data_IF_405351694498
#
_entry.id   IF_405351694498
#
_cell.length_a   1.000
_cell.length_b   1.000
_cell.length_c   1.000
_cell.angle_alpha   90.00
_cell.angle_beta   90.00
_cell.angle_gamma   90.00
#
_symmetry.space_group_name_H-M   'P 1'
#
loop_
_entity.id
_entity.type
_entity.pdbx_description
1 polymer ?
#
# COMPACT_ATOMS: atom_id res chain seq x y z
N UNK A 1 -13.60 -16.31 17.82
CA UNK A 1 -13.10 -15.40 17.26
C UNK A 1 -13.10 -15.02 15.34
N UNK A 2 -13.62 -14.39 15.08
CA UNK A 2 -13.30 -14.02 13.83
C UNK A 2 -12.26 -13.63 13.11
N UNK A 3 -11.66 -13.97 11.44
CA UNK A 3 -10.26 -13.57 11.38
C UNK A 3 -11.01 -13.68 9.66
N UNK A 4 -9.78 -12.71 8.98
CA UNK A 4 -10.22 -12.31 7.56
C UNK A 4 -8.53 -13.11 7.01
N UNK A 5 -8.48 -14.02 6.24
CA UNK A 5 -7.41 -14.67 5.40
C UNK A 5 -7.34 -14.38 3.93
N UNK A 6 -6.34 -13.27 3.90
CA UNK A 6 -6.13 -12.75 2.34
C UNK A 6 -5.23 -13.89 2.19
N UNK A 7 -5.59 -14.88 1.04
CA UNK A 7 -4.78 -15.88 -0.06
C UNK A 7 -4.43 -14.77 -0.96
N UNK A 8 -2.52 -15.14 -0.68
CA UNK A 8 -1.55 -15.01 -1.91
C UNK A 8 -1.23 -15.33 -3.22
N UNK A 9 -1.13 -15.04 -4.26
CA UNK A 9 -1.16 -15.09 -5.81
C UNK A 9 0.55 -15.62 -5.66
N UNK A 10 1.24 -15.12 -4.95
CA UNK A 10 2.36 -15.02 -4.88
C UNK A 10 3.49 -15.65 -4.02
N UNK A 11 4.87 -16.58 -3.85
CA UNK A 11 5.27 -16.80 -2.92
C UNK A 11 5.84 -16.18 -2.10
N UNK A 12 5.57 -16.74 -0.75
CA UNK A 12 5.65 -15.60 0.50
C UNK A 12 6.88 -16.45 0.79
N UNK A 13 8.38 -15.87 1.20
CA UNK A 13 9.68 -16.62 1.68
C UNK A 13 9.26 -16.91 3.19
N UNK A 14 9.93 -18.15 3.85
CA UNK A 14 9.44 -18.92 5.18
C UNK A 14 9.76 -17.57 6.44
N UNK A 15 11.02 -16.72 5.92
CA UNK A 15 11.31 -16.07 7.00
C UNK A 15 10.14 -15.10 7.24
N UNK A 16 9.08 -14.71 6.58
CA UNK A 16 8.11 -13.78 6.59
C UNK A 16 7.20 -14.88 7.13
N UNK A 17 6.83 -16.04 7.97
CA UNK A 17 6.04 -16.79 8.44
C UNK A 17 5.86 -16.39 9.72
N UNK A 18 5.29 -16.29 10.00
CA UNK A 18 4.68 -16.13 12.00
C UNK A 18 3.57 -15.63 12.20
N UNK A 19 3.44 -15.65 13.69
CA UNK A 19 2.42 -15.34 14.06
C UNK A 19 2.41 -14.76 15.17
N UNK A 20 1.69 -13.38 15.56
CA UNK A 20 1.81 -12.37 16.87
C UNK A 20 0.53 -11.74 17.07
N UNK A 21 -0.01 -12.05 18.42
CA UNK A 21 -0.87 -11.18 19.02
C UNK A 21 -2.43 -11.62 18.00
N UNK A 22 -2.54 -12.56 17.29
CA UNK A 22 -3.58 -12.85 16.74
C UNK A 22 -3.62 -12.91 15.22
N UNK A 23 -2.76 -11.99 14.73
CA UNK A 23 -1.88 -12.04 13.37
C UNK A 23 -1.34 -12.71 12.77
N UNK A 24 -1.15 -13.64 11.66
CA UNK A 24 -0.41 -14.51 11.36
C UNK A 24 0.19 -14.42 9.64
N UNK A 25 1.32 -14.48 9.08
CA UNK A 25 1.48 -14.97 7.82
C UNK A 25 1.45 -16.67 8.19
N UNK A 26 1.00 -17.68 7.02
CA UNK A 26 1.42 -18.82 7.05
C UNK A 26 0.75 -19.77 6.38
N UNK A 27 0.88 -20.62 5.75
CA UNK A 27 0.61 -21.55 4.72
C UNK A 27 -0.75 -21.95 5.64
N UNK A 28 -1.90 -21.64 4.64
CA UNK A 28 -3.02 -22.52 4.61
C UNK A 28 -3.13 -24.00 4.85
N UNK A 29 -3.46 -24.85 5.98
CA UNK A 29 -3.95 -26.08 6.12
C UNK A 29 -5.03 -26.73 5.51
N UNK A 30 -4.78 -27.83 5.11
CA UNK A 30 -5.91 -28.45 3.87
C UNK A 30 -7.21 -28.15 4.42
N UNK A 31 -7.70 -28.15 5.76
CA UNK A 31 -9.14 -27.92 6.14
C UNK A 31 -9.20 -26.29 5.43
N UNK A 32 -8.62 -25.89 5.66
CA UNK A 32 -8.65 -23.99 5.39
C UNK A 32 -9.01 -24.10 4.19
N UNK A 33 -7.95 -24.77 3.27
CA UNK A 33 -8.44 -24.30 1.78
C UNK A 33 -9.35 -25.57 0.86
N UNK A 34 -9.96 -26.10 1.63
CA UNK A 34 -11.26 -26.58 1.61
C UNK A 34 -12.62 -26.22 1.95
N UNK A 35 -12.41 -25.16 3.33
CA UNK A 35 -13.19 -24.55 3.69
C UNK A 35 -13.68 -23.56 2.46
N UNK A 36 -12.12 -22.93 2.14
CA UNK A 36 -12.62 -21.78 0.95
C UNK A 36 -13.25 -22.00 -0.01
N UNK A 37 -12.66 -23.32 -1.18
CA UNK A 37 -13.09 -23.96 -2.31
C UNK A 37 -14.64 -24.25 -1.97
N UNK A 38 -15.12 -25.06 -0.89
CA UNK A 38 -16.55 -25.64 -0.59
C UNK A 38 -17.23 -23.94 -1.18
N UNK A 39 -16.69 -23.14 -0.06
CA UNK A 39 -17.53 -21.63 -0.55
C UNK A 39 -17.55 -21.11 -1.92
N UNK A 40 -16.40 -21.26 -2.78
CA UNK A 40 -16.20 -21.29 -4.41
C UNK A 40 -17.44 -22.09 -4.89
N UNK A 41 -17.47 -23.12 -4.87
CA UNK A 41 -18.57 -24.14 -5.41
C UNK A 41 -19.65 -24.05 -4.59
N UNK A 42 -19.86 -23.39 -3.72
CA UNK A 42 -21.35 -22.79 -3.44
C UNK A 42 -22.00 -21.46 -4.23
N UNK A 43 -21.16 -20.83 -4.85
CA UNK A 43 -21.17 -19.25 -5.58
C UNK A 43 -21.07 -20.07 -6.98
N UNK A 44 -21.14 -21.46 -7.29
CA UNK A 44 -21.09 -21.67 -8.88
C UNK A 44 -19.24 -21.62 -9.06
N UNK A 45 -18.36 -21.24 -8.32
CA UNK A 45 -16.98 -20.76 -9.19
C UNK A 45 -16.44 -22.18 -8.62
N UNK A 46 -15.54 -23.01 -9.77
CA UNK A 46 -15.20 -24.03 -10.21
C UNK A 46 -13.61 -24.26 -9.09
N UNK A 47 -13.20 -22.72 -9.05
CA UNK A 47 -11.21 -22.31 -9.04
C UNK A 47 -10.84 -22.91 -7.65
N UNK A 48 -9.90 -23.38 -7.61
CA UNK A 48 -8.77 -24.06 -6.58
C UNK A 48 -7.77 -23.16 -6.26
N UNK A 49 -7.57 -23.28 -4.78
CA UNK A 49 -6.62 -23.00 -4.11
C UNK A 49 -5.50 -23.40 -4.92
N UNK A 50 -4.29 -23.25 -4.77
CA UNK A 50 -2.83 -23.99 -5.35
C UNK A 50 -2.49 -24.42 -3.94
N UNK A 51 -2.07 -25.63 -4.08
CA UNK A 51 -1.20 -26.59 -2.43
C UNK A 51 -0.25 -25.51 -2.09
N UNK A 52 -0.11 -25.41 -0.91
CA UNK A 52 1.05 -24.14 -0.20
C UNK A 52 0.98 -22.83 -0.50
N UNK A 53 -0.64 -22.66 -0.59
CA UNK A 53 -1.00 -21.23 -0.82
C UNK A 53 -0.85 -20.39 0.67
N UNK A 54 -0.36 -19.26 0.71
CA UNK A 54 0.06 -18.98 2.17
C UNK A 54 -0.71 -17.45 2.55
N UNK A 55 -1.39 -17.31 3.28
CA UNK A 55 -2.26 -16.40 3.51
C UNK A 55 -2.10 -15.27 4.99
N UNK A 56 -2.51 -14.05 4.88
CA UNK A 56 -2.44 -13.17 5.71
C UNK A 56 -3.24 -12.84 6.54
N UNK A 57 -3.22 -13.51 7.54
CA UNK A 57 -4.53 -13.78 8.50
C UNK A 57 -4.40 -12.92 9.53
N UNK A 58 -5.95 -12.07 9.85
CA UNK A 58 -6.24 -10.67 10.47
C UNK A 58 -7.33 -10.79 11.44
N UNK A 59 -7.13 -10.97 12.79
CA UNK A 59 -8.35 -11.44 13.70
C UNK A 59 -9.09 -9.84 13.66
N UNK A 60 -10.13 -10.22 14.33
CA UNK A 60 -11.22 -9.06 14.35
C UNK A 60 -11.26 -8.31 13.11
N UNK A 61 -10.97 -7.77 12.46
CA UNK A 61 -10.61 -6.56 11.70
C UNK A 61 -12.07 -6.68 11.09
N UNK A 62 -12.56 -7.38 10.92
CA UNK A 62 -14.35 -7.42 9.96
C UNK A 62 -15.76 -8.03 10.89
N UNK A 63 -15.97 -6.89 11.82
CA UNK A 63 -17.28 -7.30 12.10
C UNK A 63 -18.38 -7.01 10.87
N UNK A 64 -17.69 -6.11 9.33
CA UNK A 64 -18.34 -6.02 8.66
C UNK A 64 -17.83 -6.43 7.25
N UNK A 65 -18.58 -7.27 6.44
CA UNK A 65 -17.90 -7.29 5.37
C UNK A 65 -18.08 -6.80 4.18
N UNK A 66 -18.58 -5.17 4.44
CA UNK A 66 -18.58 -3.80 3.14
C UNK A 66 -17.15 -3.67 3.33
N UNK A 67 -16.32 -3.67 4.49
CA UNK A 67 -14.48 -3.33 4.99
C UNK A 67 -13.75 -4.58 4.18
N UNK A 68 -14.40 -5.35 3.87
CA UNK A 68 -13.40 -6.42 2.80
C UNK A 68 -12.24 -5.83 1.59
N UNK A 69 -12.59 -4.96 0.62
CA UNK A 69 -11.99 -4.50 -0.03
C UNK A 69 -11.08 -2.94 0.19
N UNK A 70 -10.85 -2.21 1.47
CA UNK A 70 -10.37 -1.34 1.96
C UNK A 70 -9.22 -2.38 2.70
N UNK A 71 -9.32 -3.41 3.29
CA UNK A 71 -8.50 -4.85 3.94
C UNK A 71 -7.57 -4.97 2.80
N UNK A 72 -8.06 -5.67 1.83
CA UNK A 72 -7.34 -5.85 0.72
C UNK A 72 -6.25 -4.64 0.51
N UNK A 73 -6.71 -3.35 -0.17
CA UNK A 73 -6.24 -2.44 -0.29
C UNK A 73 -5.04 -2.13 0.71
N UNK A 74 -5.25 -2.19 1.92
CA UNK A 74 -4.07 -1.76 3.14
C UNK A 74 -3.07 -3.13 3.45
N UNK A 75 -3.84 -4.74 3.19
CA UNK A 75 -2.71 -5.63 2.83
C UNK A 75 -1.87 -5.24 1.67
N UNK A 76 -2.22 -5.52 0.83
CA UNK A 76 -1.71 -4.92 -1.00
C UNK A 76 -0.63 -3.44 -0.64
N UNK A 77 -1.13 -2.68 -0.51
CA UNK A 77 -0.04 -1.14 -0.01
C UNK A 77 0.84 -2.14 0.87
N UNK A 78 0.41 -2.55 1.80
CA UNK A 78 1.73 -2.52 3.11
C UNK A 78 2.45 -3.78 2.96
N UNK A 79 2.21 -5.00 1.71
CA UNK A 79 3.02 -5.63 0.72
C UNK A 79 4.23 -4.46 -0.07
N UNK A 80 3.44 -3.71 -0.22
CA UNK A 80 4.08 -2.78 -2.03
C UNK A 80 4.80 -1.93 -1.59
N UNK A 81 4.88 -1.66 -0.23
CA UNK A 81 5.82 -0.64 0.77
C UNK A 81 7.13 -1.39 0.75
N UNK A 82 7.36 -2.47 1.46
CA UNK A 82 8.36 -3.80 1.81
C UNK A 82 8.54 -4.63 0.52
N UNK A 83 8.28 -4.33 -0.84
CA UNK A 83 8.61 -5.33 -1.84
C UNK A 83 9.64 -4.23 -2.64
N UNK A 84 10.88 -5.23 -3.05
CA UNK A 84 11.87 -4.62 -3.88
C UNK A 84 11.41 -4.79 -4.92
N UNK A 85 10.74 -5.82 -5.79
CA UNK A 85 10.64 -5.63 -6.91
C UNK A 85 9.46 -6.88 -7.19
N UNK A 86 8.74 -6.53 -8.48
CA UNK A 86 7.23 -7.05 -8.12
C UNK A 86 6.00 -6.60 -7.67
N UNK A 87 4.84 -6.79 -7.89
CA UNK A 87 3.55 -6.15 -7.24
C UNK A 87 3.01 -7.18 -6.15
N UNK A 88 2.63 -7.38 -5.40
CA UNK A 88 1.86 -8.13 -4.16
C UNK A 88 0.46 -8.25 -5.16
N UNK A 89 -0.58 -9.37 -4.90
CA UNK A 89 -1.50 -9.54 -5.19
C UNK A 89 -1.85 -10.69 -4.59
N UNK A 90 -3.30 -11.08 -4.96
CA UNK A 90 -3.91 -11.83 -3.95
C UNK A 90 -5.31 -12.57 -4.63
N UNK A 91 -5.45 -13.94 -4.26
CA UNK A 91 -6.24 -14.71 -4.47
C UNK A 91 -7.96 -14.70 -4.79
N UNK A 92 -7.75 -14.40 -3.11
CA UNK A 92 -9.15 -14.60 -2.46
C UNK A 92 -9.03 -13.92 -0.69
N UNK A 93 -10.20 -13.86 -0.45
CA UNK A 93 -10.54 -13.11 1.02
C UNK A 93 -10.85 -13.77 1.55
N UNK A 94 -10.87 -15.07 2.82
CA UNK A 94 -12.04 -16.05 3.21
C UNK A 94 -12.42 -15.04 4.50
N UNK A 95 -13.84 -15.37 5.26
CA UNK A 95 -14.23 -14.42 6.72
C UNK A 95 -13.82 -15.79 7.08
N UNK A 96 -13.47 -16.29 8.17
CA UNK A 96 -13.73 -17.18 9.06
C UNK A 96 -14.28 -16.96 10.61
N UNK A 97 -15.21 -17.50 10.79
CA UNK A 97 -16.04 -17.61 12.06
C UNK A 97 -15.77 -18.65 13.31
N UNK A 98 -15.59 -18.94 14.05
CA UNK A 98 -15.23 -20.25 15.10
C UNK A 98 -14.97 -20.86 14.21
N UNK A 99 -14.13 -21.26 13.26
CA UNK A 99 -13.04 -22.15 12.39
C UNK A 99 -13.89 -22.41 11.02
N UNK A 100 -14.82 -21.86 10.54
CA UNK A 100 -15.82 -22.40 9.66
C UNK A 100 -15.64 -21.08 8.73
N UNK A 101 -15.33 -21.37 7.40
CA UNK A 101 -15.64 -20.20 6.59
C UNK A 101 -17.04 -19.94 6.08
N UNK A 102 -17.42 -18.81 6.73
CA UNK A 102 -18.61 -17.63 5.99
C UNK A 102 -18.91 -17.20 4.93
N UNK A 103 -17.45 -16.59 4.68
CA UNK A 103 -17.74 -15.95 3.07
C UNK A 103 -16.50 -16.20 2.27
N UNK A 104 -16.69 -16.05 1.46
CA UNK A 104 -15.49 -15.71 0.15
C UNK A 104 -15.08 -14.84 -0.46
N UNK A 105 -14.65 -13.82 -1.28
CA UNK A 105 -14.60 -13.55 -1.89
C UNK A 105 -13.22 -13.90 -3.42
N UNK A 106 -13.42 -14.08 -4.26
CA UNK A 106 -12.54 -14.16 -5.10
C UNK A 106 -11.80 -12.99 -5.92
N UNK A 107 -10.69 -12.35 -5.82
CA UNK A 107 -9.90 -10.70 -6.45
C UNK A 107 -9.14 -11.44 -7.97
N UNK A 108 -9.79 -10.76 -8.89
CA UNK A 108 -9.96 -11.39 -10.34
C UNK A 108 -8.52 -10.80 -10.34
N UNK A 109 -6.93 -11.87 -11.29
CA UNK A 109 -6.30 -11.51 -11.70
C UNK A 109 -5.85 -10.41 -12.65
N UNK A 110 -4.70 -9.28 -12.41
CA UNK A 110 -4.66 -8.12 -12.71
C UNK A 110 -3.02 -8.64 -13.83
N UNK A 111 -2.86 -7.80 -14.99
CA UNK A 111 -2.00 -8.21 -16.12
C UNK A 111 -0.60 -8.27 -15.67
N UNK A 112 -0.57 -6.78 -14.46
CA UNK A 112 0.67 -6.93 -13.59
C UNK A 112 0.54 -7.59 -12.39
N UNK A 113 -0.25 -8.35 -12.59
CA UNK A 113 0.46 -9.70 -11.46
C UNK A 113 1.89 -10.13 -11.11
N UNK A 114 2.23 -9.84 -10.62
CA UNK A 114 3.93 -10.76 -10.45
C UNK A 114 4.32 -12.01 -9.81
N UNK A 115 4.12 -12.89 -9.98
CA UNK A 115 4.40 -14.50 -9.05
C UNK A 115 5.67 -14.14 -8.24
N UNK A 116 6.75 -13.54 -8.82
CA UNK A 116 7.91 -13.46 -8.10
C UNK A 116 7.99 -12.20 -7.31
N UNK A 117 7.83 -11.80 -6.02
CA UNK A 117 8.16 -11.24 -5.21
C UNK A 117 9.35 -10.79 -4.45
N UNK A 118 10.29 -9.87 -4.46
CA UNK A 118 10.89 -9.38 -3.55
C UNK A 118 10.94 -9.12 -2.53
N UNK A 119 11.24 -9.23 -1.09
CA UNK A 119 11.16 -7.99 0.11
C UNK A 119 12.31 -7.75 0.14
N UNK A 120 12.40 -6.86 0.98
CA UNK A 120 13.42 -6.02 1.57
C UNK A 120 14.52 -6.77 2.62
N UNK A 121 15.62 -6.85 2.18
CA UNK A 121 16.93 -7.97 2.96
C UNK A 121 16.48 -7.98 4.51
N UNK A 122 16.32 -8.49 5.47
CA UNK A 122 16.11 -8.48 6.79
C UNK A 122 15.21 -8.57 7.43
N UNK A 123 13.83 -8.65 6.70
CA UNK A 123 12.47 -8.20 6.80
C UNK A 123 11.99 -9.72 7.25
N UNK A 124 11.67 -9.68 8.39
CA UNK A 124 11.48 -11.05 9.47
C UNK A 124 9.92 -10.45 9.65
N UNK A 125 9.31 -12.29 9.49
CA UNK A 125 7.83 -12.48 10.02
C UNK A 125 7.26 -10.86 11.04
N UNK A 126 7.66 -10.99 12.12
CA UNK A 126 7.64 -9.95 13.35
C UNK A 126 7.47 -8.56 13.20
N UNK A 127 8.67 -8.11 11.68
CA UNK A 127 8.64 -6.87 11.08
C UNK A 127 7.41 -6.61 10.52
N UNK A 128 6.98 -7.61 9.78
CA UNK A 128 6.02 -7.57 8.57
C UNK A 128 4.78 -7.60 9.51
N UNK A 129 4.01 -8.04 10.42
CA UNK A 129 3.68 -8.14 10.82
C UNK A 129 2.97 -7.09 11.97
N UNK A 130 3.89 -6.52 12.25
CA UNK A 130 4.14 -5.02 13.30
C UNK A 130 4.19 -4.28 11.95
N UNK A 131 4.46 -4.40 10.77
CA UNK A 131 4.38 -2.94 9.76
C UNK A 131 2.64 -2.99 9.42
N UNK A 132 2.28 -4.05 9.37
CA UNK A 132 1.14 -4.40 8.64
C UNK A 132 -0.21 -3.78 9.75
N UNK A 133 0.16 -4.17 11.30
CA UNK A 133 -0.39 -3.35 12.55
C UNK A 133 -0.76 -1.67 12.00
N UNK A 134 0.51 -1.00 11.78
CA UNK A 134 0.90 -0.04 11.63
C UNK A 134 -0.25 1.07 10.66
N UNK A 135 -0.11 0.08 9.48
CA UNK A 135 -0.74 0.59 7.89
C UNK A 135 -2.53 0.86 8.58
N UNK A 136 -2.76 -0.74 9.10
CA UNK A 136 -4.49 -1.10 9.79
C UNK A 136 -4.47 -0.12 10.68
N UNK A 137 -4.01 0.19 11.56
CA UNK A 137 -3.91 1.66 12.57
C UNK A 137 -4.68 2.78 12.27
N UNK A 138 -3.46 3.09 11.11
CA UNK A 138 -3.27 4.53 10.34
C UNK A 138 -4.82 4.65 9.31
N UNK A 139 -4.89 3.36 8.56
CA UNK A 139 -6.53 3.19 8.27
C UNK A 139 -7.62 3.63 9.28
N UNK A 140 -7.50 2.99 10.54
CA UNK A 140 -8.78 3.39 11.21
C UNK A 140 -8.67 4.68 11.67
N UNK A 141 -7.23 5.63 11.58
CA UNK A 141 -7.45 6.73 12.25
C UNK A 141 -8.15 7.95 11.07
N UNK A 142 -7.43 7.57 9.96
CA UNK A 142 -7.61 8.42 8.69
C UNK A 142 -8.61 8.06 7.73
N UNK A 143 -9.77 7.03 7.96
CA UNK A 143 -10.47 6.39 7.08
C UNK A 143 -9.98 6.70 5.54
N UNK A 144 -11.01 7.09 4.98
CA UNK A 144 -10.68 7.68 3.35
C UNK A 144 -9.35 8.27 2.58
N UNK A 145 -8.43 9.11 3.38
CA UNK A 145 -7.20 9.44 2.99
C UNK A 145 -6.61 8.27 2.90
N UNK A 146 -6.47 7.53 4.28
CA UNK A 146 -5.76 6.50 4.04
C UNK A 146 -5.93 5.57 3.13
N UNK A 147 -7.00 5.23 2.66
CA UNK A 147 -7.45 4.31 1.67
C UNK A 147 -6.99 5.31 0.29
N UNK A 148 -7.30 6.94 0.07
CA UNK A 148 -6.66 7.38 -1.10
C UNK A 148 -5.16 7.16 -1.59
N UNK A 149 -4.36 7.17 -0.23
CA UNK A 149 -2.84 7.25 -0.15
C UNK A 149 -2.77 5.45 -0.85
N UNK A 150 -3.47 4.70 0.05
CA UNK A 150 -3.03 2.91 -0.28
C UNK A 150 -3.22 2.64 -1.58
N UNK A 151 -4.50 3.18 -2.37
CA UNK A 151 -5.36 2.82 -3.64
C UNK A 151 -4.39 3.24 -4.79
N UNK A 152 -3.82 4.64 -4.24
CA UNK A 152 -3.12 5.59 -5.70
C UNK A 152 -1.83 4.95 -5.33
N UNK A 153 -0.84 4.29 -4.76
CA UNK A 153 0.39 3.65 -4.52
C UNK A 153 0.59 2.68 -4.86
N UNK A 154 -0.95 1.98 -4.20
CA UNK A 154 -0.72 0.50 -5.19
C UNK A 154 -1.25 0.54 -6.80
N UNK A 155 -1.76 1.55 -7.31
CA UNK A 155 -1.97 1.49 -9.06
C UNK A 155 -0.79 2.53 -9.31
N UNK A 156 0.13 3.57 -8.91
CA UNK A 156 1.54 3.73 -9.46
C UNK A 156 1.83 2.65 -9.60
N UNK A 157 2.33 1.68 -8.22
CA UNK A 157 3.34 0.32 -8.68
C UNK A 157 2.96 -0.28 -9.25
N UNK A 158 1.89 -0.53 -10.01
CA UNK A 158 0.90 -1.29 -11.28
C UNK A 158 0.98 -1.20 -12.46
N UNK A 159 0.96 0.18 -12.81
CA UNK A 159 1.25 1.14 -13.85
C UNK A 159 1.67 0.84 -14.95
N UNK A 160 1.60 0.68 -16.17
CA UNK A 160 2.50 0.42 -17.25
C UNK A 160 2.22 1.95 -17.87
N UNK A 161 1.48 2.62 -17.72
CA UNK A 161 1.52 3.79 -18.19
C UNK A 161 2.40 5.22 -17.53
N UNK A 162 3.30 5.83 -17.95
CA UNK A 162 4.07 6.28 -17.07
C UNK A 162 3.59 7.76 -16.47
N UNK A 163 2.09 8.22 -17.65
CA UNK A 163 1.44 9.46 -17.35
C UNK A 163 0.74 8.97 -16.16
N UNK A 164 0.17 8.00 -16.00
CA UNK A 164 -1.10 7.21 -15.10
C UNK A 164 -0.01 7.55 -13.67
N UNK A 165 1.35 6.45 -13.98
CA UNK A 165 1.96 6.15 -12.28
C UNK A 165 2.02 7.70 -12.14
N UNK A 166 2.35 8.55 -13.10
CA UNK A 166 2.79 10.19 -12.11
C UNK A 166 1.37 10.50 -11.32
N UNK A 167 0.53 10.88 -11.99
CA UNK A 167 -0.70 10.74 -11.87
C UNK A 167 -1.16 9.89 -10.41
N UNK A 168 -0.99 8.53 -10.43
CA UNK A 168 -1.19 8.15 -9.28
C UNK A 168 -0.22 8.44 -7.68
N UNK A 169 0.96 8.27 -7.89
CA UNK A 169 1.75 8.83 -7.08
C UNK A 169 1.90 10.07 -6.81
N UNK A 170 1.64 10.98 -7.62
CA UNK A 170 1.06 12.53 -7.00
C UNK A 170 -0.28 12.55 -6.21
N UNK A 171 -1.42 11.87 -6.81
CA UNK A 171 -2.24 11.99 -5.49
C UNK A 171 -2.29 10.71 -4.30
N UNK A 172 -1.28 10.18 -4.45
CA UNK A 172 -0.53 9.58 -2.96
C UNK A 172 -0.50 10.35 -2.25
N UNK A 173 0.71 10.84 -2.93
CA UNK A 173 1.39 11.70 -2.05
C UNK A 173 0.65 13.19 -1.58
N UNK A 174 -0.12 13.89 -2.51
CA UNK A 174 -0.94 15.25 -1.97
C UNK A 174 -1.93 14.79 -1.09
N UNK A 175 -2.20 13.23 -0.97
CA UNK A 175 -3.51 12.64 0.43
C UNK A 175 -2.94 12.94 1.62
N UNK A 176 -1.23 13.08 1.72
CA UNK A 176 -0.53 12.74 2.92
C UNK A 176 -0.68 14.16 4.03
N UNK A 177 -1.04 15.42 2.58
CA UNK A 177 -1.08 17.17 3.14
C UNK A 177 -2.21 17.55 2.96
N UNK A 178 -2.52 17.91 4.26
CA UNK A 178 -4.07 18.56 4.49
C UNK A 178 -4.37 20.06 4.13
N UNK A 179 -3.43 20.53 3.10
CA UNK A 179 -3.58 22.30 2.85
C UNK A 179 -4.56 22.12 1.79
N UNK A 180 -5.62 23.48 1.14
CA UNK A 180 -5.80 23.86 0.39
C UNK A 180 -4.83 24.85 -0.30
N UNK A 181 -4.39 25.60 0.15
CA UNK A 181 -3.90 26.84 -0.46
C UNK A 181 -2.35 26.39 -0.89
N UNK A 182 -1.26 26.88 -1.55
CA UNK A 182 0.19 26.44 -1.48
C UNK A 182 0.49 25.44 -2.26
N UNK A 183 -0.82 23.99 -2.72
CA UNK A 183 -0.50 23.02 -2.80
C UNK A 183 1.02 22.55 -3.62
N UNK A 184 1.56 23.53 -4.84
CA UNK A 184 2.71 22.97 -5.06
C UNK A 184 4.00 23.27 -4.18
N UNK A 185 4.11 24.23 -3.05
CA UNK A 185 4.96 25.03 -2.62
C UNK A 185 5.04 23.60 -1.64
N UNK A 186 3.70 23.46 -0.92
CA UNK A 186 4.05 22.45 0.22
C UNK A 186 3.96 21.11 0.12
N UNK A 187 3.86 20.42 -1.15
CA UNK A 187 3.91 19.78 -1.88
C UNK A 187 5.24 19.19 -1.75
N UNK A 188 6.44 19.89 -2.41
CA UNK A 188 7.87 19.98 -2.55
C UNK A 188 8.54 20.06 -1.34
N UNK A 189 8.27 21.08 -0.95
CA UNK A 189 9.20 21.26 0.30
C UNK A 189 8.89 20.38 1.76
N UNK A 190 7.86 20.78 2.08
CA UNK A 190 7.18 19.69 2.93
C UNK A 190 7.65 18.28 2.94
N UNK A 191 7.22 17.60 1.76
CA UNK A 191 7.36 16.41 1.43
C UNK A 191 8.53 16.02 1.33
N UNK A 192 10.09 16.90 0.75
CA UNK A 192 11.31 16.74 1.33
C UNK A 192 11.52 16.54 2.74
N UNK A 193 11.41 17.79 3.47
CA UNK A 193 11.94 17.84 4.84
C UNK A 193 11.03 16.47 5.43
N UNK A 194 10.24 16.08 5.14
CA UNK A 194 9.82 14.66 6.00
C UNK A 194 10.36 13.49 6.24
N UNK A 195 11.46 13.31 5.10
CA UNK A 195 12.33 12.33 5.07
C UNK A 195 13.65 12.17 5.71
N UNK A 196 13.53 13.82 6.06
CA UNK A 196 15.09 14.16 7.00
C UNK A 196 16.05 14.43 6.04
N UNK A 197 15.76 14.83 4.51
CA UNK A 197 16.84 15.44 4.03
C UNK A 197 17.24 16.72 4.44
N UNK A 198 18.45 17.43 3.93
CA UNK A 198 19.03 19.17 4.58
C UNK A 198 20.21 18.97 3.27
N UNK A 199 20.06 20.62 3.71
CA UNK A 199 21.14 20.93 2.47
C UNK A 199 20.86 20.54 1.40
N UNK A 200 21.67 20.54 0.50
CA UNK A 200 21.70 20.32 -1.30
C UNK A 200 20.48 18.75 -1.29
N UNK A 201 20.87 17.72 -0.55
CA UNK A 201 19.76 16.64 -0.36
C UNK A 201 18.13 16.99 -0.39
N UNK A 202 17.79 17.98 0.52
CA UNK A 202 16.93 18.54 0.49
C UNK A 202 16.30 19.77 -0.61
N UNK A 203 17.21 19.98 -1.14
CA UNK A 203 17.06 20.84 -2.47
C UNK A 203 16.94 19.93 -3.68
N UNK A 204 17.61 19.12 -3.71
CA UNK A 204 17.49 17.96 -4.56
C UNK A 204 16.39 16.64 -4.74
N UNK A 205 15.26 16.85 -3.49
CA UNK A 205 14.33 15.91 -2.94
C UNK A 205 13.13 16.74 -3.57
N UNK A 206 13.28 18.13 -3.06
CA UNK A 206 12.52 18.85 -3.25
C UNK A 206 12.41 19.52 -5.01
N UNK A 207 13.31 19.73 -5.53
CA UNK A 207 13.25 19.60 -7.17
C UNK A 207 12.27 18.35 -7.65
N UNK A 208 12.96 17.30 -7.48
CA UNK A 208 12.21 16.10 -7.78
C UNK A 208 10.85 16.13 -7.82
N UNK A 209 10.02 16.33 -6.33
CA UNK A 209 8.76 16.52 -6.05
C UNK A 209 8.30 17.59 -7.09
N UNK A 210 8.93 18.67 -7.39
CA UNK A 210 8.04 19.79 -7.88
C UNK A 210 8.15 19.44 -9.18
N UNK A 211 8.94 18.64 -10.05
CA UNK A 211 8.80 18.22 -11.36
C UNK A 211 7.80 17.32 -11.35
N UNK A 212 7.52 16.23 -9.97
CA UNK A 212 5.87 15.69 -10.11
C UNK A 212 4.78 15.82 -10.30
N UNK A 213 4.89 16.98 -9.22
CA UNK A 213 3.75 18.03 -9.33
C UNK A 213 3.46 18.63 -10.52
N UNK A 214 4.62 19.35 -11.08
CA UNK A 214 3.78 20.07 -12.36
C UNK A 214 3.52 19.06 -13.74
N UNK A 215 4.28 18.11 -13.86
CA UNK A 215 4.18 16.76 -14.61
C UNK A 215 2.53 16.30 -14.55
N UNK A 216 1.90 15.94 -12.98
CA UNK A 216 0.52 16.37 -13.17
C UNK A 216 -0.29 16.98 -13.11
N UNK A 217 0.20 18.08 -12.42
CA UNK A 217 -0.82 19.44 -13.07
C UNK A 217 -0.92 19.70 -14.52
N UNK A 218 0.22 19.99 -15.58
CA UNK A 218 0.05 19.50 -16.78
C UNK A 218 -0.82 18.57 -17.59
N UNK A 219 -0.27 17.35 -17.14
CA UNK A 219 -1.39 16.08 -17.38
C UNK A 219 -2.71 16.12 -17.15
N UNK A 220 -3.27 16.81 -16.14
CA UNK A 220 -4.10 17.35 -15.80
C UNK A 220 -5.58 18.31 -16.19
N UNK A 221 -4.45 18.95 -16.75
CA UNK A 221 -5.06 20.02 -17.77
C UNK A 221 -5.11 19.84 -19.43
N UNK A 222 -4.34 18.85 -19.66
CA UNK A 222 -3.86 18.35 -20.92
C UNK A 222 -3.25 19.39 -21.75
N UNK A 223 -1.96 20.14 -21.14
CA UNK A 223 -1.05 20.83 -21.51
C UNK A 223 0.05 20.09 -22.26
N UNK A 224 -0.20 20.19 -23.54
CA UNK A 224 1.32 19.05 -24.67
C UNK A 224 2.64 18.69 -24.41
N UNK A 225 3.23 20.30 -23.10
CA UNK A 225 4.13 20.40 -22.58
C UNK A 225 4.59 19.04 -21.46
N UNK A 226 3.27 18.58 -21.25
CA UNK A 226 3.56 17.09 -20.44
C UNK A 226 4.27 16.66 -21.06
N UNK A 227 4.35 16.31 -22.00
CA UNK A 227 5.16 15.05 -22.73
C UNK A 227 6.81 15.15 -22.54
N UNK A 228 6.87 16.45 -22.45
CA UNK A 228 8.47 16.51 -22.43
C UNK A 228 8.78 16.31 -20.46
N UNK A 229 7.81 16.84 -19.59
CA UNK A 229 8.40 16.30 -18.30
C UNK A 229 8.10 15.17 -18.07
N UNK A 230 7.05 14.28 -18.66
CA UNK A 230 7.21 12.60 -17.99
C UNK A 230 7.96 11.89 -19.09
N UNK A 231 8.87 12.32 -20.03
CA UNK A 231 10.24 11.99 -20.38
C UNK A 231 11.16 12.40 -19.47
N UNK A 232 11.47 13.47 -18.84
CA UNK A 232 12.26 14.09 -17.93
C UNK A 232 12.44 13.03 -16.66
N UNK A 233 11.30 12.06 -16.00
CA UNK A 233 10.72 11.89 -15.27
C UNK A 233 10.81 10.38 -15.32
N UNK A 234 10.71 9.47 -16.54
CA UNK A 234 10.43 8.39 -17.06
C UNK A 234 11.26 7.49 -15.87
N UNK A 235 13.19 7.98 -16.55
CA UNK A 235 14.15 7.42 -16.37
C UNK A 235 14.31 7.03 -14.10
N UNK A 236 13.72 8.24 -13.35
CA UNK A 236 13.25 8.34 -12.62
C UNK A 236 12.35 7.66 -11.50
N UNK A 237 11.75 7.34 -12.13
CA UNK A 237 10.41 6.45 -11.82
C UNK A 237 11.09 5.84 -10.77
N UNK A 238 12.25 4.80 -10.67
CA UNK A 238 12.49 4.01 -9.48
C UNK A 238 13.13 4.99 -8.21
N UNK A 239 13.60 6.04 -8.23
CA UNK A 239 14.12 7.20 -7.36
C UNK A 239 12.52 8.04 -6.80
N UNK A 240 11.94 8.26 -7.39
CA UNK A 240 10.62 8.40 -7.34
C UNK A 240 9.99 7.62 -6.59
N UNK A 241 9.66 6.05 -6.71
CA UNK A 241 8.77 5.08 -5.89
C UNK A 241 10.25 4.85 -4.83
N UNK A 242 11.28 4.92 -4.16
CA UNK A 242 11.91 4.82 -3.08
C UNK A 242 11.64 5.89 -2.03
N UNK A 243 11.74 7.18 -2.99
CA UNK A 243 11.38 8.50 -2.12
C UNK A 243 10.06 8.47 -1.52
N UNK A 244 8.89 7.77 -2.67
CA UNK A 244 7.42 8.25 -2.08
C UNK A 244 7.45 6.70 -0.74
N UNK A 245 7.97 5.43 -1.00
CA UNK A 245 7.90 4.77 0.09
C UNK A 245 8.16 5.11 1.58
N UNK A 246 9.57 5.95 1.42
CA UNK A 246 10.03 6.92 2.44
C UNK A 246 9.17 8.00 3.04
N UNK A 247 8.80 8.83 2.37
CA UNK A 247 7.51 9.44 2.64
C UNK A 247 6.09 9.31 3.49
N UNK A 248 5.81 7.81 2.63
CA UNK A 248 4.72 6.80 3.62
C UNK A 248 4.99 6.55 4.26
N UNK A 249 5.79 5.40 4.56
CA UNK A 249 6.60 5.13 5.56
C UNK A 249 6.15 6.14 7.04
N UNK A 250 7.22 7.14 6.84
CA UNK A 250 6.96 8.01 8.16
C UNK A 250 6.02 8.47 8.38
N UNK A 251 5.28 8.64 7.06
CA UNK A 251 3.43 9.03 7.71
C UNK A 251 2.62 8.17 8.44
N UNK A 252 3.13 6.73 8.10
CA UNK A 252 2.50 5.66 8.87
C UNK A 252 2.88 5.77 10.18
N UNK A 253 4.35 5.49 10.66
CA UNK A 253 5.09 5.48 11.41
C UNK A 253 4.74 6.51 12.65
N UNK A 254 4.41 7.70 12.01
CA UNK A 254 4.07 9.09 12.80
C UNK A 254 2.51 9.00 13.31
N UNK A 255 1.66 7.94 12.46
CA UNK A 255 0.20 8.17 13.14
C UNK A 255 -0.15 6.74 13.93
N UNK A 256 1.36 6.33 13.55
CA UNK A 256 1.11 5.19 15.49
C UNK A 256 0.70 5.38 16.39
N UNK A 257 1.48 6.62 16.48
CA UNK A 257 1.96 7.34 18.05
C UNK A 257 0.91 8.81 17.98
N UNK A 258 0.53 9.09 16.96
CA UNK A 258 0.21 10.50 17.00
C UNK A 258 -0.99 10.76 15.76
N UNK A 259 -1.50 11.77 16.55
CA UNK A 259 -3.06 12.43 15.73
C UNK A 259 -2.39 12.62 14.39
N UNK A 260 -3.73 13.08 13.65
CA UNK A 260 -3.62 14.11 12.23
C UNK A 260 -3.30 15.16 12.55
N UNK A 261 -3.77 16.17 13.50
CA UNK A 261 -3.67 17.27 13.69
C UNK A 261 -2.13 17.58 14.20
N UNK A 262 -0.97 16.65 14.99
CA UNK A 262 -0.30 16.94 15.57
C UNK A 262 0.91 16.55 13.93
N UNK A 263 0.34 15.59 13.21
CA UNK A 263 0.87 15.63 11.82
C UNK A 263 0.84 16.79 11.17
N UNK A 264 -0.33 17.47 11.11
CA UNK A 264 -0.15 19.15 10.41
C UNK A 264 0.90 20.08 11.17
N UNK A 265 0.99 19.86 12.54
CA UNK A 265 1.48 20.89 12.81
C UNK A 265 3.08 20.32 12.62
N UNK A 266 3.55 19.25 12.37
CA UNK A 266 4.72 19.00 12.20
C UNK A 266 5.13 19.05 10.89
N UNK A 267 4.34 18.96 9.71
CA UNK A 267 4.63 19.28 8.72
C UNK A 267 4.44 20.75 8.72
N UNK A 268 3.65 21.71 9.51
CA UNK A 268 4.27 23.37 9.29
C UNK A 268 5.38 23.81 10.00
N UNK A 269 6.00 22.84 10.91
CA UNK A 269 6.54 23.54 11.73
C UNK A 269 8.44 22.65 10.86
N UNK A 270 7.94 22.03 10.19
CA UNK A 270 8.90 21.74 8.94
C UNK A 270 9.48 22.56 7.76
N UNK A 271 9.00 23.49 7.59
CA UNK A 271 8.57 24.60 7.22
C UNK A 271 9.67 25.77 7.61
N UNK A 272 9.30 25.96 8.28
CA UNK A 272 10.55 26.79 9.07
C UNK A 272 11.96 26.77 9.88
N UNK A 273 12.15 25.39 9.97
CA UNK A 273 13.33 24.77 10.10
C UNK A 273 14.20 24.54 8.88
#
# INVERSE_FOLDING_TARGET
MNAAYIVTRFAVPERLHGAESGFAIRPLSVAEVVAIEDQFHGQGDERRIPAGSVAFILPDVLADPSGIPDLITIVEFACSIVAVTGHPSFLAVGIFSQGACRQVRHIPRSTSDSPDISFIKGLTASGMLQWLRRCLQAQRSLKDRMHITANRFVRFAKSESIADAIMDLCISLESLLDHQTEVSFRFSICLARVTGARGDEAETTAALLSDLYDARSKLAHGDPSASRLLRKLEPRVPQLNALAKEIITTYVLFLSDHTRDEWKAHIHKSLYS
#
